data_IF_477489626745
#
_entry.id   IF_477489626745
#
_cell.length_a   1.000
_cell.length_b   1.000
_cell.length_c   1.000
_cell.angle_alpha   90.00
_cell.angle_beta   90.00
_cell.angle_gamma   90.00
#
_symmetry.space_group_name_H-M   'P 1'
#
loop_
_entity.id
_entity.type
_entity.pdbx_description
1 polymer ?
#
# COMPACT_ATOMS: atom_id res chain seq x y z
N UNK A 1 20.85 -51.03 69.09
CA UNK A 1 20.75 -49.19 68.73
C UNK A 1 20.67 -49.56 66.84
N UNK A 2 19.08 -49.33 66.53
CA UNK A 2 19.37 -49.08 64.91
C UNK A 2 18.01 -48.01 64.42
N UNK A 3 19.11 -46.94 64.48
CA UNK A 3 18.27 -45.73 64.36
C UNK A 3 18.25 -45.16 63.01
N UNK A 4 16.90 -45.18 62.83
CA UNK A 4 15.78 -44.97 61.51
C UNK A 4 16.45 -43.66 60.52
N UNK A 5 17.25 -44.68 59.75
CA UNK A 5 17.26 -43.95 58.33
C UNK A 5 16.22 -43.72 57.45
N UNK A 6 14.99 -43.86 57.27
CA UNK A 6 13.88 -43.95 56.58
C UNK A 6 12.90 -42.68 56.67
N UNK A 7 13.27 -41.89 57.76
CA UNK A 7 12.77 -40.61 58.28
C UNK A 7 13.24 -39.16 57.38
N UNK A 8 14.50 -39.66 57.41
CA UNK A 8 15.55 -38.72 56.62
C UNK A 8 15.26 -38.76 55.55
N UNK A 9 15.45 -39.66 54.16
CA UNK A 9 15.03 -39.76 52.99
C UNK A 9 13.53 -39.70 52.64
N UNK A 10 12.82 -39.47 53.67
CA UNK A 10 11.43 -38.93 53.43
C UNK A 10 11.42 -37.20 53.30
N UNK A 11 11.82 -36.87 54.18
CA UNK A 11 11.91 -35.55 54.17
C UNK A 11 12.94 -34.68 53.25
N UNK A 12 13.83 -35.14 52.67
CA UNK A 12 14.46 -34.94 51.58
C UNK A 12 13.86 -35.08 50.13
N UNK A 13 13.21 -36.03 50.12
CA UNK A 13 12.55 -36.23 48.46
C UNK A 13 10.97 -35.16 48.65
N UNK A 14 10.03 -34.48 49.91
CA UNK A 14 9.24 -33.66 50.55
C UNK A 14 9.84 -32.80 50.11
N UNK A 15 11.13 -32.19 50.28
CA UNK A 15 12.03 -30.97 49.99
C UNK A 15 12.47 -30.50 48.87
N UNK A 16 13.11 -31.62 47.72
CA UNK A 16 13.06 -31.08 46.61
C UNK A 16 11.60 -31.13 45.24
N UNK A 17 10.45 -32.16 45.89
CA UNK A 17 9.38 -31.62 45.39
C UNK A 17 8.26 -30.29 45.78
N UNK A 18 9.16 -29.99 46.65
CA UNK A 18 8.49 -28.36 46.89
C UNK A 18 9.40 -27.53 46.10
N UNK A 19 10.60 -27.44 46.11
CA UNK A 19 11.20 -26.69 45.14
C UNK A 19 10.95 -26.73 43.89
N UNK A 20 10.56 -27.85 43.10
CA UNK A 20 10.02 -27.69 41.57
C UNK A 20 8.69 -27.35 41.34
N UNK A 21 7.86 -27.18 42.25
CA UNK A 21 6.17 -26.60 42.20
C UNK A 21 6.53 -25.09 42.26
N UNK A 22 7.60 -24.40 42.90
CA UNK A 22 7.67 -23.29 43.09
C UNK A 22 8.19 -22.41 41.91
N UNK A 23 8.67 -22.76 40.65
CA UNK A 23 9.09 -21.93 39.54
C UNK A 23 7.99 -21.82 38.67
N UNK A 24 6.91 -21.65 38.94
CA UNK A 24 5.94 -21.33 37.51
C UNK A 24 6.05 -19.99 37.94
N UNK A 25 7.06 -19.15 37.50
CA UNK A 25 7.09 -17.60 36.84
C UNK A 25 5.77 -17.65 35.79
N UNK A 26 4.80 -16.90 36.50
CA UNK A 26 3.73 -16.46 35.20
C UNK A 26 4.66 -15.70 34.20
N UNK A 27 4.77 -16.49 32.89
CA UNK A 27 5.32 -15.76 32.10
C UNK A 27 4.71 -14.32 31.74
N UNK A 28 5.36 -13.13 32.34
CA UNK A 28 4.69 -11.66 32.18
C UNK A 28 4.12 -11.80 30.56
N UNK A 29 3.06 -11.76 30.23
CA UNK A 29 2.74 -11.76 29.27
C UNK A 29 3.51 -10.20 28.39
N UNK A 30 4.51 -10.46 27.33
CA UNK A 30 5.10 -9.39 27.04
C UNK A 30 4.34 -8.28 25.92
N UNK A 31 4.45 -6.92 26.68
CA UNK A 31 3.34 -5.95 25.88
C UNK A 31 2.94 -6.20 24.62
N UNK A 32 2.10 -6.21 23.71
CA UNK A 32 1.99 -6.43 22.45
C UNK A 32 2.63 -5.76 21.62
N UNK A 33 3.00 -5.94 20.29
CA UNK A 33 4.12 -4.77 19.46
C UNK A 33 2.41 -3.98 18.73
N UNK A 34 3.07 -2.79 18.85
CA UNK A 34 2.01 -2.06 18.48
C UNK A 34 2.44 -1.28 16.70
N UNK A 35 1.26 -1.66 15.92
CA UNK A 35 1.59 -0.97 14.35
C UNK A 35 0.88 -0.22 14.27
N UNK A 36 0.99 1.23 13.69
CA UNK A 36 0.21 2.46 13.73
C UNK A 36 -0.39 2.09 12.24
N UNK A 37 -1.87 2.65 11.49
CA UNK A 37 -1.75 3.12 10.54
C UNK A 37 -2.70 4.63 10.16
N UNK A 38 -1.55 5.39 9.62
CA UNK A 38 -2.42 6.69 9.24
C UNK A 38 -2.79 6.67 7.49
N UNK A 39 -4.12 6.88 7.48
CA UNK A 39 -5.07 6.78 6.34
C UNK A 39 -6.32 7.54 6.02
N UNK A 40 -6.73 7.89 5.07
CA UNK A 40 -7.95 7.96 5.15
C UNK A 40 -9.11 6.52 4.36
N UNK A 41 -10.00 6.92 6.26
CA UNK A 41 -11.08 5.66 6.59
C UNK A 41 -12.25 6.49 6.12
N UNK A 42 -12.08 7.62 5.99
CA UNK A 42 -13.42 8.26 5.31
C UNK A 42 -13.50 9.07 4.37
N UNK A 43 -14.23 10.10 3.79
CA UNK A 43 -13.87 10.48 2.21
C UNK A 43 -13.55 10.12 1.14
N UNK A 44 -13.23 10.48 0.54
CA UNK A 44 -12.96 9.94 -1.19
C UNK A 44 -11.90 9.09 -1.55
N UNK A 45 -11.05 8.76 -0.48
CA UNK A 45 -10.18 7.56 -0.56
C UNK A 45 -10.53 6.58 0.49
N UNK A 46 -11.37 6.50 0.79
CA UNK A 46 -11.82 5.47 2.12
C UNK A 46 -12.04 4.08 1.85
N UNK A 47 -12.22 3.39 0.41
CA UNK A 47 -11.99 2.45 -0.17
C UNK A 47 -10.59 1.94 -0.21
N UNK A 48 -9.92 3.23 -0.24
CA UNK A 48 -8.20 2.37 -0.11
C UNK A 48 -8.10 2.06 1.33
N UNK A 49 -8.52 3.17 2.27
CA UNK A 49 -8.14 2.58 3.49
C UNK A 49 -8.71 1.33 3.99
N UNK A 50 -10.05 1.10 3.69
CA UNK A 50 -10.72 0.01 3.93
C UNK A 50 -9.80 -1.10 3.46
N UNK A 51 -9.55 -1.19 2.60
CA UNK A 51 -8.65 -2.17 2.17
C UNK A 51 -7.22 -2.78 2.33
N UNK A 52 -6.42 -1.71 2.28
CA UNK A 52 -5.57 -1.72 3.65
C UNK A 52 -5.47 -1.93 4.76
N UNK A 53 -6.34 -1.69 5.59
CA UNK A 53 -6.58 -2.12 6.90
C UNK A 53 -6.71 -3.37 6.75
N UNK A 54 -7.79 -3.96 6.03
CA UNK A 54 -8.27 -5.48 6.02
C UNK A 54 -7.00 -5.94 5.68
N UNK A 55 -6.15 -5.52 4.36
CA UNK A 55 -4.78 -6.04 4.38
C UNK A 55 -3.51 -6.49 5.30
N UNK A 56 -3.78 -5.38 6.11
CA UNK A 56 -3.20 -5.36 7.25
C UNK A 56 -3.56 -6.33 8.92
N UNK A 57 -4.75 -6.15 8.91
CA UNK A 57 -5.46 -7.18 9.47
C UNK A 57 -5.67 -8.80 9.24
N UNK A 58 -5.99 -9.28 8.32
CA UNK A 58 -4.98 -10.37 7.85
C UNK A 58 -4.05 -11.16 8.08
N UNK A 59 -3.08 -9.96 7.80
CA UNK A 59 -1.55 -10.57 8.28
C UNK A 59 -1.24 -10.44 9.46
N UNK A 60 -1.54 -9.58 10.27
CA UNK A 60 -1.68 -9.79 12.01
C UNK A 60 -2.60 -10.68 12.30
N UNK A 61 -3.49 -11.56 11.86
CA UNK A 61 -3.76 -12.49 12.43
C UNK A 61 -3.30 -13.11 12.50
N UNK A 62 -3.01 -13.94 11.01
CA UNK A 62 -1.90 -14.79 10.58
C UNK A 62 -0.26 -15.07 11.24
N UNK A 63 -0.22 -13.62 11.46
CA UNK A 63 1.42 -13.70 11.93
C UNK A 63 1.17 -14.30 14.01
N UNK A 64 0.13 -13.46 14.76
CA UNK A 64 -0.41 -13.66 15.73
C UNK A 64 -0.65 -15.29 16.05
N UNK A 65 -1.51 -15.83 15.04
CA UNK A 65 -1.76 -17.15 15.57
C UNK A 65 -0.46 -18.34 14.99
N UNK A 66 0.49 -17.56 15.21
CA UNK A 66 1.96 -18.05 14.51
C UNK A 66 2.69 -18.25 15.73
N UNK A 67 1.98 -17.35 16.79
CA UNK A 67 2.91 -16.87 17.76
C UNK A 67 3.68 -15.58 18.09
N UNK A 68 3.40 -14.84 17.02
CA UNK A 68 3.59 -13.04 16.75
C UNK A 68 4.78 -12.81 16.20
N UNK A 69 5.31 -11.91 16.94
CA UNK A 69 6.36 -11.31 16.21
C UNK A 69 7.44 -11.20 17.73
N UNK A 70 8.64 -11.81 17.47
CA UNK A 70 9.68 -12.03 19.13
C UNK A 70 8.84 -12.18 20.17
N UNK A 71 8.02 -13.40 19.54
CA UNK A 71 6.88 -13.78 20.80
C UNK A 71 6.10 -12.84 21.49
N UNK A 72 5.99 -11.99 20.64
CA UNK A 72 4.71 -10.65 20.96
C UNK A 72 3.87 -11.02 20.02
N UNK A 73 2.23 -10.43 20.59
CA UNK A 73 1.46 -10.39 19.68
C UNK A 73 1.63 -8.69 19.06
N UNK A 74 0.86 -8.71 18.01
CA UNK A 74 0.82 -7.46 16.96
C UNK A 74 -0.64 -7.03 17.34
N UNK A 75 -0.54 -5.65 17.17
CA UNK A 75 -2.20 -4.48 17.42
C UNK A 75 -2.01 -3.58 16.54
N UNK A 76 -3.07 -3.57 15.60
CA UNK A 76 -2.88 -2.21 14.60
C UNK A 76 -4.00 -1.06 15.29
N UNK A 77 -3.65 0.23 15.48
CA UNK A 77 -3.65 1.23 16.00
C UNK A 77 -4.30 2.07 15.09
N UNK A 78 -4.93 2.42 14.31
CA UNK A 78 -5.59 3.15 13.10
C UNK A 78 -5.43 4.94 13.65
N UNK A 79 -5.42 5.35 12.61
CA UNK A 79 -5.85 7.05 12.81
C UNK A 79 -6.62 7.91 11.28
N UNK A 80 -7.65 8.18 11.07
CA UNK A 80 -7.99 8.80 10.22
C UNK A 80 -7.27 9.72 9.64
N UNK A 81 -6.96 10.23 8.51
CA UNK A 81 -6.20 11.63 7.92
C UNK A 81 -7.39 12.05 7.37
N UNK A 82 -8.52 11.58 6.67
CA UNK A 82 -9.39 11.95 5.52
C UNK A 82 -8.77 12.50 4.45
N UNK A 83 -7.66 12.26 4.28
CA UNK A 83 -6.85 12.31 3.10
C UNK A 83 -6.19 14.31 3.08
N UNK A 84 -6.07 14.70 4.50
CA UNK A 84 -5.80 15.97 4.65
C UNK A 84 -3.99 15.72 5.34
N UNK A 85 -3.36 16.40 4.65
CA UNK A 85 -1.59 16.40 5.15
C UNK A 85 -1.83 16.89 6.56
N UNK A 86 -2.26 17.94 7.21
CA UNK A 86 -2.22 18.35 8.37
C UNK A 86 -2.62 17.44 9.76
N UNK A 87 -4.15 16.85 8.76
CA UNK A 87 -4.47 15.46 10.01
C UNK A 87 -3.28 14.45 10.10
N UNK A 88 -2.81 14.27 8.62
CA UNK A 88 -2.07 12.68 8.53
C UNK A 88 -0.57 13.27 9.55
N UNK A 89 -0.06 14.11 9.54
CA UNK A 89 1.32 14.68 10.60
C UNK A 89 0.74 14.78 12.37
N UNK A 90 -0.95 15.12 12.44
CA UNK A 90 -0.94 15.19 13.83
C UNK A 90 -1.38 13.49 14.40
N UNK A 91 -2.07 12.78 13.30
CA UNK A 91 -2.23 10.98 13.82
C UNK A 91 -0.61 10.56 13.92
N UNK A 92 0.54 10.47 12.72
CA UNK A 92 1.41 10.49 12.84
C UNK A 92 2.42 10.45 14.11
N UNK A 93 2.03 11.61 14.83
CA UNK A 93 3.08 12.44 15.87
C UNK A 93 2.46 11.02 17.02
N UNK A 94 1.10 11.51 16.98
CA UNK A 94 -0.03 10.72 18.03
C UNK A 94 0.40 9.45 18.25
N UNK A 95 0.54 8.40 17.05
CA UNK A 95 1.05 7.42 17.19
C UNK A 95 2.08 7.45 17.81
N UNK A 96 3.48 8.06 16.96
CA UNK A 96 4.69 7.89 17.72
C UNK A 96 5.01 8.34 19.19
N UNK A 97 4.42 9.40 19.43
CA UNK A 97 4.54 9.96 21.39
C UNK A 97 3.50 9.48 22.43
N UNK A 98 2.50 9.07 22.20
CA UNK A 98 1.70 8.56 22.46
C UNK A 98 1.56 7.24 23.06
N UNK A 99 0.92 6.47 21.45
CA UNK A 99 1.05 5.09 21.23
C UNK A 99 2.27 4.45 21.57
N UNK A 100 3.18 4.86 21.08
CA UNK A 100 4.84 4.74 20.99
C UNK A 100 5.05 3.22 20.03
N UNK A 101 4.26 3.11 18.76
CA UNK A 101 4.27 2.30 17.83
C UNK A 101 5.79 2.04 17.25
N UNK A 102 5.56 0.58 16.76
CA UNK A 102 7.13 0.10 16.13
C UNK A 102 7.24 0.76 14.85
N UNK A 103 6.22 0.80 13.93
CA UNK A 103 6.17 1.10 12.55
C UNK A 103 5.25 2.00 12.87
N UNK A 104 4.52 3.37 11.10
CA UNK A 104 3.80 3.34 11.23
C UNK A 104 3.83 2.97 9.44
N UNK A 105 2.33 2.41 9.39
CA UNK A 105 1.99 1.71 8.07
C UNK A 105 0.47 3.36 7.38
N UNK A 106 1.20 3.05 5.80
CA UNK A 106 0.38 4.74 5.66
C UNK A 106 0.86 4.97 4.46
N UNK A 107 0.17 6.45 4.18
CA UNK A 107 -0.16 6.92 2.66
C UNK A 107 -0.53 6.30 1.67
N UNK A 108 -2.53 6.69 1.65
CA UNK A 108 -2.98 6.18 0.71
C UNK A 108 -2.93 7.29 -0.30
N UNK A 109 -2.97 9.04 0.08
CA UNK A 109 -2.23 10.19 -0.56
C UNK A 109 -0.76 10.81 -0.37
N UNK A 110 -0.42 11.05 -1.96
CA UNK A 110 1.14 11.24 -1.94
C UNK A 110 1.04 12.75 -1.22
N UNK A 111 0.31 13.26 -1.13
CA UNK A 111 0.40 14.78 -0.08
C UNK A 111 0.60 13.99 1.42
N UNK A 112 -0.40 13.51 2.02
CA UNK A 112 -0.29 13.71 3.10
C UNK A 112 1.05 12.59 3.54
N UNK A 113 1.37 11.50 3.00
CA UNK A 113 2.71 10.39 2.66
C UNK A 113 3.76 11.80 2.98
N UNK A 114 3.98 12.03 2.10
CA UNK A 114 4.90 13.53 1.79
C UNK A 114 5.19 14.61 2.89
N UNK A 115 3.85 14.42 3.79
CA UNK A 115 4.07 15.43 5.20
C UNK A 115 4.11 14.83 6.55
N UNK A 116 4.31 13.24 6.36
CA UNK A 116 4.52 12.65 7.14
C UNK A 116 6.08 12.09 7.25
N UNK A 117 6.43 11.85 5.98
CA UNK A 117 7.74 11.53 5.94
C UNK A 117 8.94 12.33 6.59
N UNK A 118 9.04 13.67 7.07
CA UNK A 118 10.13 14.25 8.11
C UNK A 118 9.75 13.99 9.19
N UNK A 119 8.36 14.27 9.46
CA UNK A 119 8.28 12.97 10.94
C UNK A 119 8.92 11.65 10.83
N UNK A 120 8.38 10.63 10.76
CA UNK A 120 9.17 9.61 10.66
C UNK A 120 10.54 9.14 10.71
N UNK A 121 11.17 10.07 9.73
CA UNK A 121 12.58 10.23 9.77
C UNK A 121 13.17 10.83 11.16
N UNK A 122 12.64 12.08 11.29
CA UNK A 122 13.18 12.81 12.45
C UNK A 122 13.05 11.75 13.85
N UNK A 123 11.70 11.23 14.04
CA UNK A 123 11.86 10.40 15.32
C UNK A 123 11.86 8.91 15.15
N UNK A 124 12.88 8.64 14.52
CA UNK A 124 13.39 7.07 13.50
C UNK A 124 12.46 6.35 13.83
N UNK A 125 10.72 6.47 13.75
CA UNK A 125 10.09 5.38 13.36
C UNK A 125 9.85 5.24 12.00
N UNK A 126 10.10 3.92 11.90
CA UNK A 126 10.08 3.20 10.15
C UNK A 126 8.65 3.99 9.89
N UNK A 127 8.80 3.83 8.42
CA UNK A 127 7.05 4.30 7.73
C UNK A 127 6.90 3.08 6.40
N UNK A 128 6.22 2.65 6.88
CA UNK A 128 5.93 1.64 4.96
C UNK A 128 4.68 2.31 4.63
N UNK A 129 5.02 3.00 3.62
CA UNK A 129 4.17 3.12 2.17
C UNK A 129 3.39 1.63 1.91
N UNK A 130 1.91 2.28 1.69
CA UNK A 130 1.38 0.60 1.14
C UNK A 130 0.38 1.12 -0.32
N UNK A 131 0.57 2.63 -0.75
CA UNK A 131 -0.07 2.79 -1.27
C UNK A 131 0.00 4.07 -2.05
N UNK A 132 0.62 4.98 -1.62
CA UNK A 132 1.26 6.41 -1.99
C UNK A 132 1.92 6.31 -3.02
N UNK A 133 1.72 6.66 -4.45
CA UNK A 133 3.26 6.41 -5.20
C UNK A 133 4.21 7.46 -5.86
N UNK A 134 3.75 8.48 -5.07
CA UNK A 134 4.85 9.48 -5.36
C UNK A 134 6.59 9.44 -5.22
N UNK A 135 6.85 9.27 -6.00
CA UNK A 135 8.59 9.08 -6.52
C UNK A 135 9.51 9.64 -5.26
N UNK A 136 9.11 10.72 -4.82
CA UNK A 136 10.15 11.29 -3.55
C UNK A 136 9.37 10.86 -1.76
N UNK A 137 8.63 9.92 -1.52
CA UNK A 137 8.20 9.39 -1.04
C UNK A 137 9.21 8.48 -0.12
N UNK A 138 10.22 8.00 -0.79
CA UNK A 138 11.30 6.98 -0.78
C UNK A 138 12.73 7.35 -0.44
N UNK A 139 13.00 8.55 -2.15
CA UNK A 139 13.76 9.21 -2.41
C UNK A 139 13.69 10.54 -1.84
N UNK A 140 13.37 11.09 -0.37
CA UNK A 140 13.10 11.71 0.51
C UNK A 140 14.83 12.83 0.46
N UNK A 141 15.58 11.96 0.28
CA UNK A 141 16.63 12.71 0.50
C UNK A 141 17.46 12.57 2.23
N UNK A 142 16.91 12.21 2.59
CA UNK A 142 16.99 11.27 4.34
C UNK A 142 17.82 10.65 4.19
N UNK A 143 18.92 10.68 5.66
CA UNK A 143 20.25 9.88 5.78
C UNK A 143 20.39 9.98 7.22
N UNK A 144 19.94 9.14 8.07
CA UNK A 144 18.88 7.75 7.51
C UNK A 144 17.76 8.28 7.32
N UNK A 145 17.55 6.87 5.96
CA UNK A 145 15.97 6.94 5.63
C UNK A 145 14.81 6.13 6.16
N UNK A 146 14.00 6.54 6.80
CA UNK A 146 13.21 5.21 7.46
C UNK A 146 11.99 5.41 6.99
N UNK A 147 12.06 5.57 5.71
CA UNK A 147 10.73 5.26 4.44
C UNK A 147 10.88 4.29 3.88
N UNK A 148 10.35 2.84 3.80
CA UNK A 148 10.13 2.55 2.99
C UNK A 148 8.78 2.01 2.30
N UNK A 149 8.58 1.41 1.18
CA UNK A 149 7.31 1.05 0.49
C UNK A 149 6.94 -0.35 -0.32
N UNK A 150 5.75 -0.72 -0.24
CA UNK A 150 5.58 -1.81 -0.91
C UNK A 150 4.16 -1.47 -1.68
N UNK A 151 4.49 -0.81 -3.08
CA UNK A 151 3.74 -0.20 -3.29
C UNK A 151 4.11 0.51 -4.69
N UNK A 152 3.31 0.91 -5.70
CA UNK A 152 4.05 1.56 -6.80
C UNK A 152 4.98 2.46 -6.82
N UNK A 153 5.57 3.00 -8.02
CA UNK A 153 6.79 4.42 -7.86
C UNK A 153 6.23 5.21 -9.22
N UNK A 154 5.77 6.23 -8.67
CA UNK A 154 4.93 7.01 -10.12
C UNK A 154 5.68 6.80 -10.94
N UNK A 155 7.61 7.46 -11.17
CA UNK A 155 7.88 7.50 -12.28
C UNK A 155 8.18 5.73 -13.69
N UNK A 156 8.17 4.68 -12.76
CA UNK A 156 7.68 3.28 -12.80
C UNK A 156 6.40 3.33 -13.83
N UNK A 157 5.23 3.56 -12.65
CA UNK A 157 4.23 3.58 -13.52
C UNK A 157 3.91 4.09 -14.69
N UNK A 158 4.55 5.65 -14.59
CA UNK A 158 4.28 6.52 -16.21
C UNK A 158 5.54 6.24 -17.44
N UNK A 159 6.23 5.00 -16.81
CA UNK A 159 6.95 4.10 -18.04
C UNK A 159 5.90 3.22 -18.33
N UNK A 160 4.93 2.57 -17.52
CA UNK A 160 4.28 1.52 -17.78
C UNK A 160 3.20 2.15 -18.33
N UNK A 161 2.52 3.09 -17.97
CA UNK A 161 1.07 3.69 -18.83
C UNK A 161 1.14 4.34 -20.09
N UNK A 162 3.19 5.23 -20.43
CA UNK A 162 2.85 5.55 -21.95
C UNK A 162 3.65 3.97 -22.77
N UNK A 163 4.07 2.89 -22.42
CA UNK A 163 4.80 1.81 -23.06
C UNK A 163 3.28 1.18 -23.55
N UNK A 164 2.49 1.09 -22.40
CA UNK A 164 1.16 0.82 -22.72
C UNK A 164 0.01 1.41 -24.04
N UNK A 165 0.17 2.63 -24.01
CA UNK A 165 -0.32 3.35 -24.55
C UNK A 165 0.01 3.31 -26.41
N UNK A 166 1.48 3.25 -25.98
CA UNK A 166 1.99 3.19 -27.53
C UNK A 166 2.13 1.73 -28.12
N UNK A 167 1.98 0.46 -27.25
CA UNK A 167 1.65 -0.48 -27.53
C UNK A 167 0.45 -1.08 -28.03
N UNK A 168 -0.42 -0.64 -27.27
CA UNK A 168 -1.78 -1.24 -27.57
C UNK A 168 -2.70 -0.56 -28.27
N UNK A 169 -2.52 1.08 -28.56
CA UNK A 169 -3.57 1.78 -29.21
C UNK A 169 -2.70 2.70 -29.96
N UNK A 170 -1.18 2.45 -30.60
CA UNK A 170 -0.21 3.04 -31.44
C UNK A 170 0.08 4.79 -30.93
N UNK A 171 -0.50 4.98 -29.78
CA UNK A 171 -0.22 6.39 -28.86
C UNK A 171 0.93 7.13 -29.28
N UNK A 172 1.83 7.99 -30.23
CA UNK A 172 2.62 8.96 -30.41
C UNK A 172 2.44 10.37 -29.86
N UNK A 173 1.38 10.83 -29.38
CA UNK A 173 0.87 12.40 -29.12
C UNK A 173 0.11 11.98 -27.89
N UNK A 174 0.98 11.37 -26.96
CA UNK A 174 -0.61 11.49 -25.71
C UNK A 174 -0.23 13.07 -24.78
N UNK A 175 -1.87 13.29 -24.34
CA UNK A 175 -2.39 14.32 -23.37
C UNK A 175 -2.10 13.60 -22.10
N UNK A 176 -2.00 14.57 -21.19
CA UNK A 176 -2.11 14.12 -19.66
C UNK A 176 -3.03 15.23 -18.64
N UNK A 177 -4.06 14.55 -18.39
CA UNK A 177 -4.84 15.44 -17.37
C UNK A 177 -4.46 14.58 -15.77
N UNK A 178 -3.56 16.10 -14.84
CA UNK A 178 -3.59 15.62 -14.02
C UNK A 178 -4.04 16.06 -12.69
N UNK A 179 -4.14 15.68 -11.60
CA UNK A 179 -4.76 16.20 -10.67
C UNK A 179 -4.11 17.38 -10.19
N UNK A 180 -4.24 18.75 -9.82
CA UNK A 180 -3.51 19.75 -9.30
C UNK A 180 -2.61 19.53 -7.93
N UNK A 181 -2.43 18.74 -7.54
CA UNK A 181 -0.99 18.68 -6.57
C UNK A 181 -0.10 17.66 -6.38
N UNK A 182 0.83 17.62 -5.28
CA UNK A 182 2.17 16.54 -5.25
C UNK A 182 2.12 15.17 -6.26
N UNK A 183 0.68 14.61 -6.25
CA UNK A 183 1.17 13.76 -6.70
C UNK A 183 0.94 13.80 -8.36
N UNK A 184 0.27 14.54 -8.86
CA UNK A 184 -0.27 15.35 -10.31
C UNK A 184 1.63 15.70 -10.62
N UNK A 185 2.57 16.25 -10.00
CA UNK A 185 3.56 16.90 -10.03
C UNK A 185 4.40 15.88 -10.38
N UNK A 186 4.32 14.89 -9.38
CA UNK A 186 5.13 14.07 -9.09
C UNK A 186 4.93 12.59 -10.47
N UNK A 187 3.95 12.64 -11.24
CA UNK A 187 3.15 11.80 -12.34
C UNK A 187 3.96 12.55 -13.54
N UNK A 188 3.53 14.22 -13.50
CA UNK A 188 4.02 15.02 -14.79
C UNK A 188 5.35 15.05 -14.87
N UNK A 189 6.50 14.79 -14.17
CA UNK A 189 7.91 14.88 -14.25
C UNK A 189 8.23 13.10 -14.87
N UNK A 190 7.65 11.83 -14.18
CA UNK A 190 7.96 10.64 -14.63
C UNK A 190 7.18 10.67 -15.86
N UNK A 191 6.03 10.93 -16.38
CA UNK A 191 5.89 11.07 -17.70
C UNK A 191 6.52 11.76 -19.31
N UNK A 192 6.56 12.98 -18.39
CA UNK A 192 7.82 13.55 -19.46
C UNK A 192 9.29 12.90 -19.58
N UNK A 193 9.69 12.05 -18.33
CA UNK A 193 11.06 11.23 -18.88
C UNK A 193 10.42 9.92 -19.72
N UNK A 194 9.64 9.51 -19.50
CA UNK A 194 8.68 8.18 -20.31
C UNK A 194 8.87 8.65 -21.45
N UNK A 195 8.18 9.64 -22.19
CA UNK A 195 7.96 10.71 -23.46
C UNK A 195 9.12 10.59 -24.06
N UNK A 196 9.95 11.05 -23.50
CA UNK A 196 11.70 11.77 -23.82
C UNK A 196 12.26 9.90 -24.25
N UNK A 197 12.12 9.56 -23.03
CA UNK A 197 13.15 8.07 -23.50
C UNK A 197 12.85 7.00 -25.04
N UNK A 198 11.23 7.14 -25.04
CA UNK A 198 10.40 6.68 -26.18
C UNK A 198 10.63 7.53 -27.45
N UNK A 199 11.25 8.58 -27.40
CA UNK A 199 10.90 9.72 -28.51
C UNK A 199 9.73 9.87 -28.70
N UNK A 200 8.79 10.03 -28.60
CA UNK A 200 7.20 10.48 -28.73
C UNK A 200 7.07 12.18 -28.72
N UNK A 201 6.28 12.85 -28.59
CA UNK A 201 5.81 13.80 -28.38
C UNK A 201 4.62 13.76 -27.49
N UNK A 202 4.62 15.28 -26.69
CA UNK A 202 3.27 15.09 -25.44
C UNK A 202 2.36 15.98 -26.82
N UNK A 203 0.85 16.08 -26.41
CA UNK A 203 0.26 16.59 -26.56
C UNK A 203 0.12 18.02 -26.10
N UNK A 204 0.13 17.83 -24.71
CA UNK A 204 -0.04 18.78 -23.73
C UNK A 204 -0.07 18.28 -22.44
N UNK A 205 0.25 18.90 -21.44
CA UNK A 205 -0.20 18.73 -19.65
C UNK A 205 -1.76 19.74 -19.33
N UNK A 206 -2.31 19.19 -18.66
CA UNK A 206 -3.65 19.68 -18.22
C UNK A 206 -4.00 19.59 -16.84
N UNK A 207 -3.93 20.34 -16.00
CA UNK A 207 -4.26 20.40 -14.50
C UNK A 207 -5.68 20.50 -14.01
N UNK A 208 -6.15 19.91 -12.83
CA UNK A 208 -7.79 20.10 -12.28
C UNK A 208 -7.68 19.75 -10.67
N UNK A 209 -8.69 20.84 -10.41
CA UNK A 209 -8.79 20.40 -9.31
C UNK A 209 -9.69 19.19 -8.87
N UNK A 210 -9.67 18.73 -7.22
CA UNK A 210 -10.77 17.72 -6.54
C UNK A 210 -12.01 18.41 -6.81
N UNK A 211 -12.47 19.27 -6.96
CA UNK A 211 -13.78 19.57 -6.70
C UNK A 211 -14.35 20.28 -8.10
N UNK A 212 -13.25 20.12 -9.53
CA UNK A 212 -13.76 19.99 -10.60
C UNK A 212 -14.77 19.67 -10.81
N UNK A 213 -16.21 20.12 -11.48
CA UNK A 213 -16.70 19.22 -12.19
C UNK A 213 -17.34 19.17 -13.73
N UNK A 214 -16.25 19.90 -14.52
CA UNK A 214 -16.69 19.74 -16.13
C UNK A 214 -14.84 20.34 -16.47
N UNK A 215 -14.35 19.37 -16.83
CA UNK A 215 -12.93 19.03 -17.86
C UNK A 215 -13.06 19.29 -19.21
N UNK A 216 -13.73 19.92 -19.55
CA UNK A 216 -14.10 20.22 -21.42
C UNK A 216 -13.31 21.19 -21.76
N UNK A 217 -12.93 22.40 -21.05
CA UNK A 217 -12.61 23.46 -21.21
C UNK A 217 -10.53 22.85 -21.55
N UNK A 218 -10.36 21.88 -20.33
CA UNK A 218 -8.95 21.10 -20.95
C UNK A 218 -8.82 20.20 -21.72
N UNK A 219 -9.59 19.53 -21.68
CA UNK A 219 -9.55 18.43 -22.86
C UNK A 219 -9.48 18.77 -24.00
N UNK A 220 -10.65 19.99 -24.25
CA UNK A 220 -10.47 20.67 -25.92
C UNK A 220 -9.28 20.72 -25.81
N UNK A 221 -7.97 21.55 -25.59
CA UNK A 221 -7.04 21.70 -25.58
C UNK A 221 -6.44 20.82 -25.99
N UNK A 222 -6.58 19.27 -25.23
CA UNK A 222 -5.60 18.31 -25.71
C UNK A 222 -6.37 18.04 -26.82
N UNK A 223 -7.41 18.04 -27.23
CA UNK A 223 -7.76 17.38 -28.60
C UNK A 223 -7.63 18.08 -29.57
N UNK A 224 -7.42 19.32 -29.63
CA UNK A 224 -6.84 20.77 -30.34
C UNK A 224 -5.19 20.48 -30.78
N UNK A 225 -5.04 20.21 -29.33
CA UNK A 225 -3.25 19.86 -30.06
C UNK A 225 -2.90 18.62 -30.24
N UNK A 226 -4.27 17.37 -30.88
CA UNK A 226 -3.67 16.39 -31.38
C UNK A 226 -3.22 15.37 -30.93
N UNK A 227 -4.22 15.23 -29.01
CA UNK A 227 -3.62 14.12 -28.17
C UNK A 227 -4.39 12.87 -29.05
N UNK A 228 -3.97 11.57 -28.90
CA UNK A 228 -3.99 10.62 -29.54
C UNK A 228 -4.72 9.21 -28.43
N UNK A 229 -4.01 9.92 -27.29
CA UNK A 229 -4.53 9.21 -25.86
C UNK A 229 -4.37 10.30 -24.82
N UNK A 230 -5.13 9.56 -24.28
CA UNK A 230 -5.28 10.50 -21.99
C UNK A 230 -4.60 10.16 -21.40
N UNK A 231 -3.38 10.12 -20.75
CA UNK A 231 -2.94 9.42 -19.57
C UNK A 231 -3.81 10.11 -18.15
N UNK A 232 -4.29 9.73 -17.18
CA UNK A 232 -5.23 10.01 -16.79
C UNK A 232 -4.64 9.97 -14.82
N UNK A 233 -4.25 10.72 -14.08
CA UNK A 233 -3.91 11.08 -13.10
C UNK A 233 -4.29 11.48 -12.07
N UNK A 234 -5.53 10.45 -11.27
CA UNK A 234 -6.98 11.14 -10.60
C UNK A 234 -7.21 10.16 -9.66
N UNK A 235 -7.82 10.59 -8.31
CA UNK A 235 -8.98 9.85 -7.51
C UNK A 235 -9.93 9.92 -8.21
N UNK A 236 -10.95 8.84 -7.69
CA UNK A 236 -12.06 8.17 -8.27
C UNK A 236 -12.96 9.46 -8.75
N UNK A 237 -12.91 10.52 -7.65
CA UNK A 237 -14.12 11.60 -8.24
C UNK A 237 -14.35 12.48 -9.37
N UNK A 238 -13.07 12.85 -9.15
CA UNK A 238 -12.32 14.03 -10.24
C UNK A 238 -12.40 13.13 -12.31
N UNK A 239 -12.10 11.77 -11.39
CA UNK A 239 -11.66 11.21 -12.66
C UNK A 239 -13.20 11.24 -13.61
N UNK A 240 -14.24 10.71 -12.61
CA UNK A 240 -15.56 10.31 -12.97
C UNK A 240 -16.06 11.62 -14.15
N UNK A 241 -15.32 12.77 -13.39
CA UNK A 241 -15.86 14.32 -13.94
C UNK A 241 -15.24 14.38 -15.66
N UNK A 242 -14.15 13.92 -15.73
CA UNK A 242 -12.78 13.90 -17.03
C UNK A 242 -13.70 12.67 -17.46
N UNK A 243 -14.18 11.59 -17.43
CA UNK A 243 -14.39 10.60 -18.13
C UNK A 243 -16.23 11.25 -18.68
N UNK A 244 -16.81 12.01 -17.75
CA UNK A 244 -18.34 12.89 -18.36
C UNK A 244 -18.01 14.10 -19.19
N UNK A 245 -16.73 13.86 -18.86
CA UNK A 245 -16.61 15.16 -20.05
C UNK A 245 -16.10 14.87 -21.34
N UNK A 246 -15.39 13.80 -21.45
CA UNK A 246 -15.13 13.37 -23.06
C UNK A 246 -16.37 12.77 -23.17
N UNK A 247 -17.01 12.00 -23.03
CA UNK A 247 -18.89 11.49 -23.35
C UNK A 247 -19.30 12.64 -23.93
N UNK A 248 -19.24 13.72 -22.88
CA UNK A 248 -20.15 15.14 -23.18
C UNK A 248 -19.33 15.79 -24.71
N UNK A 249 -18.46 15.91 -25.15
CA UNK A 249 -17.71 16.42 -26.07
C UNK A 249 -17.81 14.96 -27.26
N UNK A 250 -18.18 13.88 -27.22
CA UNK A 250 -18.36 12.92 -28.14
C UNK A 250 -16.73 12.53 -28.67
N UNK A 251 -15.94 12.74 -27.71
CA UNK A 251 -14.44 12.20 -28.10
C UNK A 251 -14.03 10.96 -27.76
N UNK A 252 -14.12 10.40 -29.20
CA UNK A 252 -13.46 8.85 -28.83
C UNK A 252 -11.67 8.74 -28.97
N UNK A 253 -11.21 8.68 -27.66
CA UNK A 253 -10.09 8.95 -27.07
C UNK A 253 -9.72 7.72 -26.45
N UNK A 254 -8.65 6.87 -26.53
CA UNK A 254 -8.23 5.82 -25.47
C UNK A 254 -8.12 6.63 -24.24
N UNK A 255 -8.42 6.22 -22.87
CA UNK A 255 -7.51 6.68 -21.53
C UNK A 255 -7.29 5.43 -20.70
N UNK A 256 -6.15 6.03 -20.44
CA UNK A 256 -4.93 5.19 -19.50
C UNK A 256 -4.99 5.75 -17.73
N UNK A 257 -5.29 5.47 -17.05
CA UNK A 257 -4.84 5.86 -16.08
C UNK A 257 -3.89 4.89 -14.54
N UNK A 258 -3.86 6.06 -13.88
CA UNK A 258 -3.24 5.67 -12.61
C UNK A 258 -3.94 5.01 -11.62
N UNK A 259 -3.82 4.35 -10.85
CA UNK A 259 -4.91 3.22 -9.93
C UNK A 259 -5.62 4.72 -9.10
N UNK A 260 -5.69 5.85 -9.07
CA UNK A 260 -6.36 6.24 -7.98
C UNK A 260 -7.84 5.97 -7.67
N UNK A 261 -8.33 6.01 -9.33
CA UNK A 261 -9.77 5.57 -9.62
C UNK A 261 -10.33 4.67 -8.89
N UNK A 262 -9.58 3.68 -8.16
CA UNK A 262 -9.70 2.40 -7.81
C UNK A 262 -10.08 2.74 -6.34
N UNK A 263 -9.44 3.52 -5.69
CA UNK A 263 -9.84 3.98 -4.09
C UNK A 263 -11.24 4.46 -4.09
N UNK A 264 -11.87 4.61 -5.02
CA UNK A 264 -13.31 5.35 -4.51
C UNK A 264 -14.41 4.63 -5.73
N UNK A 265 -15.60 5.57 -5.48
CA UNK A 265 -16.64 5.08 -6.23
C UNK A 265 -16.58 5.46 -7.79
N UNK A 266 -15.55 5.35 -8.23
CA UNK A 266 -15.50 5.41 -9.75
C UNK A 266 -16.58 5.11 -10.51
N UNK A 267 -17.10 3.33 -10.66
CA UNK A 267 -18.05 2.88 -11.74
C UNK A 267 -19.08 3.36 -11.33
N UNK A 268 -19.49 4.03 -10.27
CA UNK A 268 -20.98 4.45 -9.58
C UNK A 268 -21.31 5.58 -10.20
N UNK A 269 -20.27 6.65 -10.05
CA UNK A 269 -19.46 8.24 -10.15
C UNK A 269 -20.23 8.47 -11.90
N UNK A 270 -19.13 7.55 -12.63
CA UNK A 270 -18.43 7.55 -14.33
C UNK A 270 -19.76 6.78 -15.04
N UNK A 271 -20.33 5.93 -14.31
CA UNK A 271 -21.19 4.75 -15.12
C UNK A 271 -20.85 4.39 -16.05
N UNK A 272 -21.52 4.05 -17.32
CA UNK A 272 -21.30 2.78 -18.81
C UNK A 272 -19.09 3.51 -18.94
N UNK A 273 -18.74 4.79 -18.88
CA UNK A 273 -17.80 5.34 -18.81
C UNK A 273 -16.62 4.73 -18.01
N UNK A 274 -16.78 3.97 -16.71
CA UNK A 274 -15.73 3.53 -16.10
C UNK A 274 -15.08 2.79 -16.63
N UNK A 275 -16.08 1.72 -17.64
CA UNK A 275 -15.29 0.29 -18.80
C UNK A 275 -14.84 1.19 -19.84
N UNK A 276 -14.37 1.64 -20.17
CA UNK A 276 -13.59 2.67 -21.35
C UNK A 276 -12.21 3.03 -20.77
N UNK A 277 -12.05 3.14 -19.45
CA UNK A 277 -10.87 3.15 -18.50
C UNK A 277 -9.87 2.16 -18.65
N UNK A 278 -8.70 2.12 -18.97
CA UNK A 278 -7.54 0.53 -18.71
C UNK A 278 -7.04 1.65 -17.52
N UNK A 279 -6.30 1.06 -16.61
CA UNK A 279 -5.19 1.48 -15.81
C UNK A 279 -4.18 0.69 -14.73
N UNK A 280 -3.61 0.59 -14.18
CA UNK A 280 -2.26 0.27 -13.33
C UNK A 280 -2.80 -0.12 -12.62
N UNK A 281 -1.98 -1.74 -12.06
CA UNK A 281 -2.81 -2.46 -10.67
C UNK A 281 -1.33 -2.98 -9.94
N UNK A 282 -1.00 -3.51 -9.08
CA UNK A 282 0.26 -4.37 -8.52
C UNK A 282 -0.13 -5.95 -8.41
N UNK A 283 -1.84 -6.09 -8.50
CA UNK A 283 -2.16 -7.50 -8.28
C UNK A 283 -3.42 -7.89 -8.40
N UNK A 284 -3.73 -8.47 -8.80
CA UNK A 284 -5.53 -9.65 -9.20
C UNK A 284 -5.91 -10.53 -8.07
N UNK A 285 -6.87 -10.41 -7.63
CA UNK A 285 -7.80 -11.78 -7.46
C UNK A 285 -8.15 -12.87 -8.46
N UNK A 286 -8.53 -12.10 -9.37
CA UNK A 286 -8.86 -13.15 -10.78
C UNK A 286 -7.70 -13.79 -11.49
N UNK A 287 -8.19 -14.62 -11.80
CA UNK A 287 -7.19 -15.93 -13.04
C UNK A 287 -6.31 -16.73 -11.90
N UNK A 288 -5.39 -17.30 -12.19
CA UNK A 288 -4.69 -18.25 -11.37
C UNK A 288 -3.96 -17.88 -10.13
N UNK A 289 -4.63 -18.18 -8.90
CA UNK A 289 -3.99 -17.61 -7.87
C UNK A 289 -3.07 -18.70 -7.37
N UNK A 290 -1.92 -18.31 -6.66
CA UNK A 290 -0.93 -19.00 -6.00
C UNK A 290 -1.33 -19.67 -4.70
N UNK A 291 -1.02 -20.57 -3.84
CA UNK A 291 -2.00 -21.09 -2.39
C UNK A 291 -1.37 -20.18 -1.84
N UNK A 292 -0.84 -19.08 -1.77
CA UNK A 292 -0.93 -18.21 -0.57
C UNK A 292 -2.50 -17.10 -0.97
N UNK A 293 -2.55 -16.93 -2.40
CA UNK A 293 -3.49 -15.99 -2.81
C UNK A 293 -4.87 -16.50 -2.56
N UNK A 294 -5.07 -18.22 -2.83
CA UNK A 294 -6.43 -19.13 -2.78
C UNK A 294 -6.50 -18.76 -0.93
N UNK A 295 -5.74 -18.98 -0.23
CA UNK A 295 -6.11 -18.73 1.33
C UNK A 295 -6.54 -17.73 1.21
N UNK A 296 -6.06 -16.52 1.01
CA UNK A 296 -6.38 -15.26 1.55
C UNK A 296 -7.84 -14.99 0.95
N UNK A 297 -8.19 -15.06 -0.07
CA UNK A 297 -9.24 -14.90 -0.54
C UNK A 297 -10.55 -15.96 0.47
N UNK A 298 -10.29 -17.29 0.93
CA UNK A 298 -10.71 -17.72 2.05
C UNK A 298 -10.78 -17.09 2.95
N UNK A 299 -9.87 -16.56 3.62
CA UNK A 299 -9.48 -15.57 4.63
C UNK A 299 -10.33 -14.20 5.19
N UNK A 300 -10.40 -13.70 4.09
CA UNK A 300 -10.73 -12.51 3.41
C UNK A 300 -12.32 -12.86 3.91
N UNK A 301 -13.24 -13.41 2.92
CA UNK A 301 -14.40 -14.39 2.98
C UNK A 301 -14.68 -14.71 4.04
N UNK A 302 -13.68 -14.79 5.03
CA UNK A 302 -14.51 -15.70 6.41
C UNK A 302 -14.65 -14.52 7.18
N UNK A 303 -13.46 -13.49 7.10
CA UNK A 303 -13.36 -12.41 8.22
C UNK A 303 -14.10 -11.29 7.97
N UNK A 304 -14.30 -10.74 6.84
CA UNK A 304 -15.25 -9.45 6.22
C UNK A 304 -16.55 -10.95 5.35
N UNK A 305 -17.96 -10.11 5.69
CA UNK A 305 -19.17 -11.37 5.41
C UNK A 305 -19.51 -10.18 4.11
N UNK A 306 -18.78 -9.01 3.88
CA UNK A 306 -19.79 -8.37 2.74
C UNK A 306 -18.49 -8.88 1.71
N UNK A 307 -17.24 -9.60 1.81
CA UNK A 307 -16.70 -10.12 0.82
C UNK A 307 -17.30 -11.37 -0.17
N UNK A 308 -18.62 -11.65 -0.31
CA UNK A 308 -18.97 -13.17 -1.52
C UNK A 308 -18.66 -13.50 -2.05
N UNK A 309 -17.08 -12.99 -3.02
CA UNK A 309 -16.94 -13.26 -4.22
C UNK A 309 -15.48 -12.68 -4.69
N UNK A 310 -14.92 -13.09 -5.18
CA UNK A 310 -13.35 -12.38 -5.55
C UNK A 310 -13.57 -10.96 -6.13
N UNK A 311 -14.67 -10.67 -6.75
CA UNK A 311 -15.02 -9.41 -7.34
C UNK A 311 -15.47 -8.52 -6.17
N UNK A 312 -15.82 -8.81 -5.04
CA UNK A 312 -15.60 -7.60 -3.83
C UNK A 312 -14.76 -7.16 -3.31
N UNK A 313 -13.17 -8.10 -3.92
CA UNK A 313 -11.95 -7.43 -2.91
C UNK A 313 -12.02 -6.36 -3.67
N UNK A 314 -12.15 -4.95 -3.92
CA UNK A 314 -12.03 -4.00 -4.20
C UNK A 314 -11.50 -2.58 -3.39
N UNK A 315 -10.76 -2.03 -3.74
CA UNK A 315 -9.63 -2.28 -4.92
C UNK A 315 -8.21 -3.57 -4.14
N UNK A 316 -8.11 -4.79 -5.25
CA UNK A 316 -7.02 -5.88 -4.98
C UNK A 316 -5.85 -5.35 -4.21
N UNK A 317 -5.24 -4.45 -4.62
CA UNK A 317 -3.76 -3.80 -4.52
C UNK A 317 -3.82 -3.33 -2.63
N UNK A 318 -5.18 -2.83 -2.42
CA UNK A 318 -4.56 -2.41 -1.15
C UNK A 318 -4.63 -3.27 -0.05
N UNK A 319 -5.15 -4.37 -0.66
CA UNK A 319 -5.34 -5.47 0.44
C UNK A 319 -3.66 -6.84 0.09
N UNK A 320 -3.11 -6.68 -0.89
CA UNK A 320 -2.12 -7.00 -1.43
C UNK A 320 -0.57 -6.57 -0.73
N UNK A 321 -1.05 -5.35 -1.05
CA UNK A 321 0.18 -4.48 -0.85
C UNK A 321 0.44 -4.35 0.51
N UNK A 322 -0.65 -3.85 1.70
CA UNK A 322 -0.35 -4.14 3.18
C UNK A 322 -0.17 -5.75 3.65
N UNK A 323 -0.72 -6.73 2.95
CA UNK A 323 -0.46 -8.18 3.77
C UNK A 323 0.96 -8.29 3.42
N UNK A 324 1.57 -8.13 1.57
CA UNK A 324 2.87 -8.30 1.95
C UNK A 324 3.82 -7.47 2.93
N UNK A 325 3.36 -5.99 2.85
CA UNK A 325 4.05 -5.14 3.39
C UNK A 325 3.95 -5.28 5.24
N UNK A 326 3.15 -6.12 5.80
CA UNK A 326 2.96 -6.38 7.12
C UNK A 326 3.97 -7.70 7.40
N UNK A 327 4.01 -8.75 6.29
CA UNK A 327 4.76 -9.67 6.42
C UNK A 327 6.49 -9.73 5.88
N UNK A 328 6.86 -8.47 5.36
CA UNK A 328 7.65 -8.24 5.02
C UNK A 328 8.39 -7.26 7.03
N UNK A 329 7.92 -6.82 7.28
CA UNK A 329 7.63 -5.73 8.47
C UNK A 329 7.86 -7.07 9.41
N UNK A 330 7.08 -7.26 9.57
CA UNK A 330 7.46 -8.90 10.72
C UNK A 330 8.82 -9.48 10.41
N UNK A 331 9.28 -9.84 8.92
CA UNK A 331 10.22 -10.46 8.91
C UNK A 331 11.54 -9.50 9.35
N UNK A 332 11.36 -8.28 9.07
CA UNK A 332 12.32 -7.29 9.52
C UNK A 332 12.56 -7.58 11.10
N UNK A 333 11.72 -7.07 11.74
CA UNK A 333 11.47 -7.39 13.01
C UNK A 333 12.48 -8.61 13.70
N UNK A 334 12.27 -9.48 13.20
CA UNK A 334 12.88 -10.82 13.13
C UNK A 334 14.49 -10.68 12.93
N UNK A 335 15.03 -10.15 11.77
CA UNK A 335 16.07 -10.77 11.25
C UNK A 335 16.67 -8.93 12.25
N UNK A 336 15.93 -7.69 12.24
CA UNK A 336 16.90 -6.78 13.17
C UNK A 336 17.21 -7.03 14.35
N UNK A 337 16.28 -8.14 15.13
CA UNK A 337 16.61 -8.55 17.02
C UNK A 337 15.64 -7.17 17.90
N UNK A 338 14.46 -6.81 16.95
CA UNK A 338 14.26 -5.91 18.20
C UNK A 338 13.20 -4.96 17.11
N UNK A 339 12.28 -4.01 18.12
CA UNK A 339 11.06 -3.19 17.30
C UNK A 339 11.16 -1.63 17.83
N UNK A 340 12.79 -1.49 17.76
CA UNK A 340 13.00 -0.06 17.53
C UNK A 340 13.15 0.56 16.09
N UNK A 341 12.92 1.51 15.68
CA UNK A 341 13.28 1.92 14.31
C UNK A 341 14.49 1.56 13.47
N UNK A 342 16.16 1.68 14.68
CA UNK A 342 17.30 1.43 13.58
C UNK A 342 17.45 -0.48 13.38
N UNK A 343 16.80 -1.07 14.48
CA UNK A 343 16.80 -2.75 14.00
C UNK A 343 15.94 -3.14 12.98
N UNK A 344 14.54 -2.26 13.28
CA UNK A 344 13.49 -2.97 12.11
C UNK A 344 14.52 -2.48 10.72
N UNK A 345 14.81 -0.96 10.38
CA UNK A 345 15.47 -0.45 8.93
C UNK A 345 16.77 -1.15 9.00
N UNK A 346 17.37 -2.01 9.19
CA UNK A 346 18.35 -2.65 9.34
C UNK A 346 17.86 -4.14 9.24
N UNK A 347 17.20 -4.44 9.87
CA UNK A 347 16.19 -5.81 9.62
C UNK A 347 16.01 -5.86 8.18
N UNK A 348 15.19 -4.59 7.72
CA UNK A 348 14.50 -4.34 6.00
C UNK A 348 15.62 -4.64 4.82
N UNK A 349 17.08 -4.46 5.88
CA UNK A 349 17.91 -4.60 4.19
C UNK A 349 18.86 -6.24 4.29
N UNK A 350 18.45 -7.43 5.47
CA UNK A 350 18.52 -8.15 5.43
C UNK A 350 17.95 -9.23 5.05
N UNK A 351 16.77 -8.77 4.52
CA UNK A 351 15.78 -9.45 3.85
C UNK A 351 16.22 -10.09 2.56
N UNK A 352 16.54 -11.49 2.64
CA UNK A 352 17.26 -12.05 1.17
C UNK A 352 16.10 -12.86 0.32
N UNK A 353 14.92 -13.29 1.23
CA UNK A 353 13.75 -13.98 0.10
C UNK A 353 12.33 -14.11 1.25
N UNK A 354 10.93 -13.55 0.97
CA UNK A 354 10.15 -13.64 1.09
C UNK A 354 8.96 -14.20 0.17
N UNK A 355 8.41 -15.22 0.07
CA UNK A 355 7.15 -15.83 -0.64
C UNK A 355 5.64 -14.90 -0.25
N UNK A 356 5.60 -13.81 -1.29
CA UNK A 356 4.37 -12.74 -0.77
C UNK A 356 3.23 -12.95 -1.61
N UNK A 357 2.40 -12.26 -1.29
CA UNK A 357 0.95 -12.58 -2.13
C UNK A 357 1.14 -12.37 -3.46
N UNK A 358 2.03 -10.90 -3.61
CA UNK A 358 2.21 -10.26 -4.76
C UNK A 358 3.22 -10.89 -5.41
N UNK A 359 4.42 -11.41 -5.15
CA UNK A 359 5.36 -11.47 -5.52
C UNK A 359 6.29 -12.65 -4.33
N UNK A 360 7.45 -13.48 -5.01
CA UNK A 360 8.31 -13.55 -4.60
C UNK A 360 9.38 -12.50 -4.40
N UNK A 361 9.60 -11.93 -2.99
CA UNK A 361 10.67 -10.93 -3.10
C UNK A 361 12.04 -11.44 -2.65
N UNK A 362 12.88 -10.86 -3.39
CA UNK A 362 14.23 -11.46 -3.09
C UNK A 362 15.23 -9.68 -2.97
N UNK A 363 15.80 -9.87 -1.92
CA UNK A 363 16.57 -8.50 -1.57
C UNK A 363 15.42 -7.28 -1.91
N UNK A 364 14.41 -6.74 -1.41
CA UNK A 364 13.57 -6.30 -1.86
C UNK A 364 13.88 -4.83 -1.33
N UNK A 365 15.18 -4.54 -0.19
CA UNK A 365 15.58 -3.31 0.15
C UNK A 365 17.13 -3.29 0.33
N UNK A 366 17.09 -2.58 -0.02
CA UNK A 366 18.72 -1.93 0.44
C UNK A 366 18.83 -0.57 0.98
N UNK A 367 19.97 0.23 1.05
CA UNK A 367 20.59 1.52 2.04
C UNK A 367 20.50 3.01 0.24
N UNK A 368 20.35 1.69 -0.85
CA UNK A 368 19.70 2.93 -2.19
C UNK A 368 18.87 2.53 -2.69
N UNK A 369 18.13 1.58 -2.38
CA UNK A 369 16.00 1.24 -2.75
C UNK A 369 15.51 1.08 -1.50
N UNK A 370 14.57 1.85 -1.46
CA UNK A 370 13.54 1.31 -0.35
C UNK A 370 12.09 1.02 -0.92
N UNK A 371 12.40 0.67 -2.48
CA UNK A 371 11.37 0.10 -3.37
C UNK A 371 10.97 -1.38 -3.37
N UNK A 372 9.89 -1.64 -2.96
CA UNK A 372 9.95 -3.20 -3.18
C UNK A 372 9.59 -3.73 -4.43
N UNK A 373 8.85 -3.35 -4.97
CA UNK A 373 8.32 -3.66 -6.66
C UNK A 373 8.64 -3.16 -7.78
N UNK A 374 9.13 -3.01 -8.83
CA UNK A 374 9.70 -2.31 -9.79
C UNK A 374 8.16 -2.48 -11.09
N UNK A 375 8.91 -2.42 -12.47
CA UNK A 375 7.85 -2.60 -13.57
C UNK A 375 7.20 -3.13 -13.82
N UNK A 376 8.00 -4.65 -13.78
CA UNK A 376 7.40 -5.91 -13.99
C UNK A 376 6.30 -6.08 -13.57
N UNK A 377 6.41 -5.91 -12.01
CA UNK A 377 5.25 -6.20 -10.69
C UNK A 377 3.95 -5.34 -11.25
N UNK A 378 3.61 -4.70 -12.42
CA UNK A 378 2.31 -4.08 -12.43
C UNK A 378 1.67 -4.52 -13.70
N UNK A 379 0.70 -4.39 -13.52
CA UNK A 379 -0.64 -5.44 -14.44
C UNK A 379 -1.98 -4.03 -14.75
N UNK A 380 -2.37 -4.52 -15.92
CA UNK A 380 -3.20 -3.06 -16.45
C UNK A 380 -4.49 -4.00 -16.49
N UNK A 381 -5.22 -3.23 -16.25
CA UNK A 381 -6.81 -3.80 -15.50
C UNK A 381 -7.99 -2.80 -16.02
N UNK A 382 -8.88 -3.38 -15.84
CA UNK A 382 -10.44 -2.44 -16.24
C UNK A 382 -11.77 -2.60 -15.63
N UNK A 383 -12.00 -1.62 -14.99
CA UNK A 383 -13.44 -2.18 -14.27
C UNK A 383 -14.62 -3.10 -15.36
N UNK A 384 -14.88 -3.86 -15.09
CA UNK A 384 -15.79 -4.68 -15.44
C UNK A 384 -17.33 -4.77 -14.25
N UNK A 385 -18.33 -3.96 -14.89
CA UNK A 385 -19.11 -3.83 -13.51
C UNK A 385 -18.34 -2.79 -12.34
N UNK A 386 -18.76 -3.13 -11.41
CA UNK A 386 -17.73 -2.95 -10.19
C UNK A 386 -16.69 -3.29 -9.32
N UNK A 387 -15.89 -4.53 -10.84
CA UNK A 387 -15.08 -5.78 -10.75
C UNK A 387 -14.05 -4.79 -11.35
N UNK A 388 -12.60 -5.40 -10.52
CA UNK A 388 -11.13 -4.96 -11.41
C UNK A 388 -10.99 -6.07 -12.09
N UNK A 389 -10.33 -5.92 -13.15
CA UNK A 389 -10.21 -7.19 -13.58
C UNK A 389 -9.34 -7.05 -14.83
N UNK A 390 -8.16 -8.25 -14.80
CA UNK A 390 -7.47 -8.16 -16.00
C UNK A 390 -7.60 -7.62 -17.29
N UNK A 391 -6.83 -7.30 -18.14
CA UNK A 391 -6.77 -6.75 -19.41
C UNK A 391 -6.37 -7.72 -19.83
N UNK A 392 -6.70 -8.25 -20.89
CA UNK A 392 -6.46 -9.82 -21.46
C UNK A 392 -5.23 -9.46 -22.86
#
# INVERSE_FOLDING_TARGET
MVMNVNYARRTILAAVALAAAGASFPAAAQQPIKIGFVGAMSGISAKSGEAITRGLEIAIDELNGKGGVLGRTLVLIKRDDESNPAKGQIAARELIQNEKVAVIFGGIDTPVAMAVVPIVNKEKVPYMGTWAAGTFITRNGANPNFVFRVSAVDELVDKALIKYAMKTYGSNKPGYMLINNPWGESNEKGLNLAVSEHRIEKAGSEKFEDKDVDMTPQLSRLKAAGADSIILVSNAGPAAQVMKSIERMNWSVPVISHWGISGGRFPELAGTMAQKVVFVQTYSFFGQQSGVGKNKITMLQKKYPDIKAVGDIVPPVGYANAYDAMHLTALAMRLGGGTDGDRIREGYYKIDEHKGLIKTYKKPFSPANHDALNENDYIMVKYQGEQIVPVK
#
